data_IF_456748181822
#
_entry.id   IF_456748181822
#
_cell.length_a   1.000
_cell.length_b   1.000
_cell.length_c   1.000
_cell.angle_alpha   90.00
_cell.angle_beta   90.00
_cell.angle_gamma   90.00
#
_symmetry.space_group_name_H-M   'P 1'
#
loop_
_entity.id
_entity.type
_entity.pdbx_description
1 polymer ?
#
# COMPACT_ATOMS: atom_id res chain seq x y z
N UNK A 1 26.06 11.17 1.61
CA UNK A 1 25.08 11.74 1.45
C UNK A 1 23.15 10.82 1.72
N UNK A 2 23.43 9.57 1.33
CA UNK A 2 22.17 9.18 2.09
C UNK A 2 22.24 9.04 4.10
N UNK A 3 23.36 8.99 4.47
CA UNK A 3 23.10 9.45 6.20
C UNK A 3 22.72 10.73 6.56
N UNK A 4 22.86 11.62 6.31
CA UNK A 4 22.42 12.77 6.00
C UNK A 4 20.75 13.03 5.71
N UNK A 5 20.40 12.16 4.49
CA UNK A 5 18.91 12.42 4.16
C UNK A 5 18.41 11.06 5.39
N UNK A 6 18.60 10.46 5.68
CA UNK A 6 17.91 9.55 6.61
C UNK A 6 18.20 10.14 8.04
N UNK A 7 19.17 11.00 8.53
CA UNK A 7 19.61 10.81 9.97
C UNK A 7 20.29 9.73 10.61
N UNK A 8 20.92 8.60 9.88
CA UNK A 8 21.51 7.42 10.60
C UNK A 8 22.93 7.39 9.96
N UNK A 9 23.61 7.34 10.72
CA UNK A 9 25.34 7.32 11.25
C UNK A 9 25.50 6.34 10.55
N UNK A 10 26.56 5.86 9.31
CA UNK A 10 26.86 4.57 8.49
C UNK A 10 26.07 3.96 7.35
N UNK A 11 24.88 4.53 7.08
CA UNK A 11 23.50 4.19 6.49
C UNK A 11 23.69 2.78 5.25
N UNK A 12 23.56 2.13 5.10
CA UNK A 12 23.72 0.91 4.45
C UNK A 12 22.68 -0.11 4.25
N UNK A 13 21.98 0.26 2.68
CA UNK A 13 20.50 -0.53 2.86
C UNK A 13 20.29 -0.73 1.31
N UNK A 14 20.23 -1.84 1.17
CA UNK A 14 19.24 -2.64 -0.10
C UNK A 14 18.37 -1.92 -0.79
N UNK A 15 18.23 -1.70 -1.97
CA UNK A 15 16.82 -0.66 -2.13
C UNK A 15 16.38 -1.28 -3.55
N UNK A 16 14.89 -2.09 -3.46
CA UNK A 16 14.28 -2.45 -4.42
C UNK A 16 12.82 -1.33 -4.91
N UNK A 17 13.12 -0.92 -6.08
CA UNK A 17 12.17 -0.03 -6.79
C UNK A 17 11.32 -0.85 -7.58
N UNK A 18 10.04 -0.66 -7.11
CA UNK A 18 8.75 -1.16 -7.43
C UNK A 18 8.23 -0.44 -8.12
N UNK A 19 7.45 -0.72 -9.43
CA UNK A 19 6.27 0.15 -10.30
C UNK A 19 5.23 -0.79 -10.68
N UNK A 20 3.78 -0.21 -10.35
CA UNK A 20 2.84 -0.57 -10.66
C UNK A 20 2.83 -0.74 -11.79
N UNK A 21 1.88 -1.86 -12.60
CA UNK A 21 1.59 -2.36 -14.38
C UNK A 21 1.33 -1.12 -14.93
N UNK A 22 0.50 -0.28 -14.78
CA UNK A 22 0.30 0.89 -15.40
C UNK A 22 0.93 1.82 -15.55
N UNK A 23 2.07 1.68 -14.39
CA UNK A 23 3.20 2.68 -14.33
C UNK A 23 2.92 4.24 -13.74
N UNK A 24 1.79 3.92 -13.10
CA UNK A 24 1.32 5.86 -12.36
C UNK A 24 1.85 5.58 -10.80
N UNK A 25 2.20 4.63 -10.44
CA UNK A 25 2.96 4.32 -8.71
C UNK A 25 4.33 3.51 -8.82
N UNK A 26 5.02 4.36 -7.61
CA UNK A 26 6.29 3.53 -7.64
C UNK A 26 6.25 3.01 -5.80
N UNK A 27 7.05 2.31 -5.65
CA UNK A 27 7.35 2.15 -4.28
C UNK A 27 8.83 1.47 -3.99
N UNK A 28 9.54 2.38 -2.97
CA UNK A 28 10.60 1.87 -2.54
C UNK A 28 10.59 0.85 -1.43
N UNK A 29 11.39 -0.33 -1.51
CA UNK A 29 11.53 -1.52 -0.12
C UNK A 29 12.85 -1.10 0.20
N UNK A 30 13.56 -0.95 1.92
CA UNK A 30 14.58 -0.89 2.18
C UNK A 30 15.08 -2.29 2.77
N UNK A 31 16.02 -2.86 2.68
CA UNK A 31 16.43 -3.84 3.58
C UNK A 31 17.55 -3.00 3.98
N UNK A 32 17.73 -2.59 5.28
CA UNK A 32 18.77 -1.87 6.52
C UNK A 32 19.68 -3.33 6.54
N UNK A 33 20.75 -3.04 5.71
CA UNK A 33 22.21 -3.61 6.65
C UNK A 33 22.37 -3.36 7.57
N UNK A 34 22.44 -1.72 7.90
CA UNK A 34 23.48 -0.95 8.88
C UNK A 34 22.50 0.64 9.13
N UNK A 35 22.65 0.94 9.91
CA UNK A 35 22.00 0.44 11.09
C UNK A 35 21.39 -1.07 11.08
N UNK A 36 20.96 -2.05 11.75
CA UNK A 36 20.18 -3.07 11.80
C UNK A 36 18.73 -2.58 11.85
N UNK A 37 17.46 -3.19 10.78
CA UNK A 37 16.66 -3.06 10.81
C UNK A 37 15.71 -3.49 12.27
N UNK A 38 15.08 -2.77 12.88
CA UNK A 38 14.30 -2.90 14.30
C UNK A 38 13.08 -3.12 14.22
N UNK A 39 12.83 -4.76 15.07
CA UNK A 39 11.49 -5.10 14.72
C UNK A 39 10.74 -4.66 15.71
N UNK A 40 9.73 -4.17 15.22
CA UNK A 40 8.65 -3.56 16.29
C UNK A 40 7.32 -4.54 16.45
N UNK A 41 6.34 -4.32 17.64
CA UNK A 41 5.64 -5.11 17.64
C UNK A 41 4.13 -4.87 16.50
N UNK A 42 3.43 -5.64 16.40
CA UNK A 42 2.68 -5.57 14.89
C UNK A 42 1.33 -4.29 14.98
N UNK A 43 1.51 -3.13 14.78
CA UNK A 43 0.41 -2.10 14.52
C UNK A 43 -0.75 -2.48 14.56
N UNK A 44 -1.75 -1.77 15.08
CA UNK A 44 -3.20 -1.66 14.76
C UNK A 44 -3.68 -0.40 13.94
N UNK A 45 -4.76 -0.74 13.38
CA UNK A 45 -4.87 0.80 12.38
C UNK A 45 -5.15 1.73 12.80
N UNK A 46 -5.83 2.02 14.34
CA UNK A 46 -6.33 3.09 15.06
C UNK A 46 -4.42 3.66 15.77
N UNK A 47 -3.43 3.11 15.79
CA UNK A 47 -2.64 3.51 16.51
C UNK A 47 -1.84 4.40 15.14
N UNK A 48 -1.86 5.77 16.44
CA UNK A 48 -0.89 6.89 15.54
C UNK A 48 0.59 6.93 15.16
N UNK A 49 0.83 7.38 13.95
CA UNK A 49 2.16 6.90 12.96
C UNK A 49 1.93 6.10 12.48
N UNK A 50 1.37 4.90 12.28
CA UNK A 50 1.15 3.47 11.71
C UNK A 50 1.00 3.80 10.16
N UNK A 51 2.18 3.33 9.23
CA UNK A 51 2.43 3.09 8.16
C UNK A 51 1.13 2.80 7.38
N UNK A 52 0.83 2.79 6.10
CA UNK A 52 -0.20 2.09 5.13
C UNK A 52 0.20 2.88 3.85
N UNK A 53 0.15 2.05 3.04
CA UNK A 53 -0.32 2.17 1.13
C UNK A 53 -1.82 1.65 0.80
N UNK A 54 -1.93 2.60 0.16
CA UNK A 54 -2.75 1.80 -0.57
C UNK A 54 -3.08 1.79 -2.03
N UNK A 55 -3.67 1.23 -2.86
CA UNK A 55 -3.75 0.39 -4.37
C UNK A 55 -5.39 0.30 -4.92
N UNK A 56 -5.52 1.04 -5.72
CA UNK A 56 -6.37 1.13 -6.91
C UNK A 56 -6.06 -0.30 -7.60
N UNK A 57 -7.42 -1.47 -7.35
CA UNK A 57 -7.06 -2.71 -8.19
C UNK A 57 -8.24 -2.77 -8.88
N UNK A 58 -8.32 -3.87 -10.04
CA UNK A 58 -9.44 -3.94 -10.92
C UNK A 58 -10.59 -5.18 -10.57
N UNK A 59 -9.79 -5.77 -9.93
CA UNK A 59 -10.48 -6.97 -9.06
C UNK A 59 -9.94 -7.09 -7.58
N UNK A 60 -10.69 -6.94 -6.95
CA UNK A 60 -10.49 -7.32 -5.43
C UNK A 60 -10.21 -8.54 -4.79
N UNK A 61 -10.85 -9.49 -5.57
CA UNK A 61 -10.78 -10.94 -5.14
C UNK A 61 -9.33 -11.21 -5.85
N UNK A 62 -8.93 -11.16 -6.67
CA UNK A 62 -7.96 -11.63 -7.74
C UNK A 62 -7.26 -11.36 -7.15
N UNK A 63 -7.13 -9.93 -6.69
CA UNK A 63 -5.77 -9.01 -5.42
C UNK A 63 -5.80 -10.23 -3.87
N UNK A 64 -6.30 -10.26 -3.56
CA UNK A 64 -6.65 -10.99 -2.20
C UNK A 64 -6.00 -12.61 -2.30
N UNK A 65 -6.82 -12.95 -3.43
CA UNK A 65 -5.86 -14.07 -4.10
C UNK A 65 -4.36 -14.32 -3.99
N UNK A 66 -3.64 -13.22 -5.05
CA UNK A 66 -2.09 -12.71 -4.93
C UNK A 66 -1.62 -12.74 -3.34
N UNK A 67 -2.33 -12.18 -2.84
CA UNK A 67 -2.03 -11.84 -1.27
C UNK A 67 -2.23 -12.67 -0.29
N UNK A 68 -2.81 -13.89 -0.69
CA UNK A 68 -3.66 -15.49 0.87
C UNK A 68 -1.82 -16.18 -0.10
N UNK A 69 -1.51 -16.31 -1.37
CA UNK A 69 -0.98 -17.15 -2.29
C UNK A 69 0.79 -16.81 -1.38
N UNK A 70 0.94 -15.47 -1.27
CA UNK A 70 2.01 -15.22 -0.32
C UNK A 70 2.14 -15.03 1.41
N UNK A 71 0.55 -15.30 1.70
CA UNK A 71 0.44 -15.80 3.30
C UNK A 71 -0.13 -14.23 4.03
N UNK A 72 -0.39 -13.52 2.95
CA UNK A 72 -1.27 -12.54 3.50
C UNK A 72 -2.86 -11.93 3.62
N UNK A 73 -3.56 -12.10 4.37
CA UNK A 73 -4.92 -11.86 4.50
C UNK A 73 -5.38 -10.81 4.97
N UNK A 74 -7.24 -10.82 4.53
CA UNK A 74 -7.80 -9.23 4.77
C UNK A 74 -7.68 -9.39 6.44
N UNK A 75 -8.00 -7.97 7.09
CA UNK A 75 -8.16 -7.81 8.90
C UNK A 75 -9.08 -8.76 8.98
N UNK A 76 -10.22 -8.53 8.03
CA UNK A 76 -11.33 -9.20 8.71
C UNK A 76 -12.57 -9.46 7.05
N UNK A 77 -12.07 -8.61 5.86
CA UNK A 77 -12.80 -8.63 5.03
C UNK A 77 -12.87 -7.51 4.39
N UNK A 78 -13.73 -8.07 2.87
CA UNK A 78 -13.80 -7.34 2.05
C UNK A 78 -15.51 -5.98 2.65
N UNK A 79 -15.30 -4.91 2.60
CA UNK A 79 -16.49 -3.79 2.97
C UNK A 79 -16.77 -3.02 2.16
N UNK A 80 -18.11 -2.86 0.98
CA UNK A 80 -18.63 -2.11 0.15
C UNK A 80 -19.15 -0.38 0.96
N UNK A 81 -18.30 0.07 0.10
CA UNK A 81 -18.04 1.95 0.77
C UNK A 81 -19.13 2.50 -0.28
N UNK A 82 -20.05 3.30 0.37
CA UNK A 82 -21.18 3.59 -0.87
C UNK A 82 -21.55 3.33 -1.90
N UNK A 83 -21.43 2.06 -1.84
CA UNK A 83 -22.09 1.75 -3.13
C UNK A 83 -21.03 1.86 -4.21
N UNK A 84 -19.80 2.20 -4.00
CA UNK A 84 -18.82 3.01 -5.06
C UNK A 84 -17.57 2.04 -5.06
N UNK A 85 -17.41 1.61 -3.85
CA UNK A 85 -15.96 0.93 -3.55
C UNK A 85 -16.31 -0.39 -2.61
N UNK A 86 -15.19 -1.27 -3.39
CA UNK A 86 -15.32 -2.67 -2.46
C UNK A 86 -13.32 -1.84 -1.89
N UNK A 87 -13.72 -2.11 -0.85
CA UNK A 87 -12.38 -1.71 -0.03
C UNK A 87 -11.69 -3.07 1.21
N UNK A 88 -10.91 -3.25 1.19
CA UNK A 88 -10.25 -4.43 2.42
C UNK A 88 -9.04 -3.52 2.66
N UNK A 89 -8.05 -4.00 4.01
CA UNK A 89 -6.78 -3.92 4.11
C UNK A 89 -6.37 -5.46 4.69
N UNK A 90 -5.37 -5.05 4.40
CA UNK A 90 -4.61 -6.75 4.74
C UNK A 90 -3.33 -5.95 5.21
N UNK A 91 -2.66 -7.30 6.25
CA UNK A 91 -1.53 -7.00 7.07
C UNK A 91 -0.11 -7.25 5.49
N UNK A 92 0.38 -6.57 5.85
CA UNK A 92 1.79 -6.49 4.30
C UNK A 92 3.01 -7.05 5.32
N UNK A 93 4.16 -7.39 4.16
CA UNK A 93 5.18 -7.94 4.54
C UNK A 93 5.95 -6.89 5.65
N UNK A 94 6.71 -7.16 7.06
CA UNK A 94 6.96 -6.32 8.13
C UNK A 94 5.88 -5.57 8.79
N UNK A 95 4.52 -5.71 8.85
CA UNK A 95 3.31 -5.21 9.34
C UNK A 95 2.87 -4.00 8.81
N UNK A 96 3.71 -3.47 7.92
CA UNK A 96 2.52 -2.81 6.90
C UNK A 96 1.33 -2.58 6.69
N UNK A 97 0.40 -1.77 6.56
CA UNK A 97 -1.32 -1.76 6.30
C UNK A 97 -0.70 -1.83 4.76
N UNK A 98 -1.89 -2.63 3.66
CA UNK A 98 -1.88 -2.56 2.43
C UNK A 98 -3.97 -2.45 2.38
N UNK A 99 -3.84 -1.11 1.65
CA UNK A 99 -5.36 -0.96 1.32
C UNK A 99 -5.58 -0.94 0.14
N UNK A 100 -6.66 -2.19 -0.35
CA UNK A 100 -6.34 -2.25 -1.56
C UNK A 100 -8.26 -1.70 -2.10
N UNK A 101 -8.72 -1.16 -3.29
CA UNK A 101 -9.80 -0.73 -3.39
C UNK A 101 -10.35 -0.74 -4.62
N UNK A 102 -11.28 -1.64 -4.85
CA UNK A 102 -11.74 -1.69 -6.20
C UNK A 102 -13.02 -0.61 -6.56
N UNK A 103 -13.02 0.19 -7.51
CA UNK A 103 -14.42 0.79 -8.08
C UNK A 103 -15.48 -0.02 -8.55
N UNK A 104 -16.36 -0.05 -7.98
CA UNK A 104 -17.63 -0.37 -8.16
C UNK A 104 -17.98 0.03 -10.14
N UNK A 105 -18.47 -1.04 -10.88
CA UNK A 105 -18.78 -0.67 -12.33
C UNK A 105 -19.79 0.03 -12.20
N UNK A 106 -20.66 0.22 -11.50
CA UNK A 106 -21.79 1.18 -11.55
C UNK A 106 -21.70 2.36 -11.79
N UNK A 107 -20.00 2.94 -11.14
CA UNK A 107 -20.04 4.38 -11.35
C UNK A 107 -19.58 4.96 -12.92
N UNK A 108 -18.98 3.65 -13.72
CA UNK A 108 -19.02 3.90 -15.44
C UNK A 108 -19.74 4.33 -15.98
N UNK A 109 -21.16 4.26 -15.62
CA UNK A 109 -22.26 4.74 -16.37
C UNK A 109 -22.32 5.99 -16.25
N UNK A 110 -21.85 7.30 -15.73
CA UNK A 110 -21.56 8.26 -15.50
C UNK A 110 -20.37 8.67 -16.77
N UNK A 111 -20.81 9.49 -17.96
CA UNK A 111 -19.36 9.90 -18.41
C UNK A 111 -18.50 11.20 -17.29
N UNK A 112 -17.57 10.52 -17.00
CA UNK A 112 -16.68 11.51 -16.38
C UNK A 112 -15.93 11.48 -17.03
N UNK A 113 -16.23 13.07 -17.78
CA UNK A 113 -15.39 14.07 -18.19
C UNK A 113 -14.55 14.54 -16.79
N UNK A 114 -14.26 13.40 -15.88
CA UNK A 114 -13.26 14.02 -14.58
C UNK A 114 -11.76 14.26 -15.22
N UNK A 115 -10.85 15.30 -15.49
CA UNK A 115 -9.98 15.63 -15.42
C UNK A 115 -8.95 14.56 -14.43
N UNK A 116 -8.10 13.29 -14.74
CA UNK A 116 -7.73 13.06 -14.17
C UNK A 116 -8.19 11.63 -13.29
N UNK A 117 -8.09 10.45 -13.69
CA UNK A 117 -8.71 9.37 -13.22
C UNK A 117 -7.61 9.68 -11.97
N UNK A 118 -7.97 9.28 -10.43
CA UNK A 118 -7.37 9.18 -9.42
C UNK A 118 -6.69 8.48 -9.89
N UNK A 119 -5.38 7.86 -10.64
CA UNK A 119 -4.55 6.79 -10.70
C UNK A 119 -4.00 6.42 -9.45
N UNK A 120 -3.65 5.47 -9.10
CA UNK A 120 -3.42 5.21 -7.64
C UNK A 120 -2.25 5.73 -7.55
N UNK A 121 -2.63 7.19 -6.57
CA UNK A 121 -1.35 7.91 -6.10
C UNK A 121 -0.69 7.37 -4.99
N UNK A 122 0.26 6.42 -4.60
CA UNK A 122 0.79 6.20 -3.61
C UNK A 122 0.97 7.40 -2.64
N UNK A 123 -0.13 7.82 -2.28
CA UNK A 123 -0.63 8.65 -0.78
C UNK A 123 0.71 7.90 0.42
N UNK A 124 1.72 7.49 0.40
CA UNK A 124 2.24 7.68 1.11
C UNK A 124 2.22 9.01 2.30
N UNK A 125 1.60 8.82 3.10
CA UNK A 125 1.56 9.84 4.31
C UNK A 125 2.68 9.47 4.77
N UNK A 126 4.05 10.28 4.64
CA UNK A 126 4.78 10.09 5.67
C UNK A 126 4.90 11.22 6.03
N UNK A 127 4.68 10.47 7.37
CA UNK A 127 3.95 11.22 8.99
C UNK A 127 5.60 11.84 9.73
#
# INVERSE_FOLDING_TARGET
MTDTAVGLDGNHAKIAMLQTPDGNGRVELFEYIHPDGIETEPTRPNEIGMPRVAFSVDDIDDALEVAERHGHHPLRGVATYKDLYNVTYVHGPSGIFVMLAEEMKRGRLMPLTAPGRATCGIRGQVG
#
